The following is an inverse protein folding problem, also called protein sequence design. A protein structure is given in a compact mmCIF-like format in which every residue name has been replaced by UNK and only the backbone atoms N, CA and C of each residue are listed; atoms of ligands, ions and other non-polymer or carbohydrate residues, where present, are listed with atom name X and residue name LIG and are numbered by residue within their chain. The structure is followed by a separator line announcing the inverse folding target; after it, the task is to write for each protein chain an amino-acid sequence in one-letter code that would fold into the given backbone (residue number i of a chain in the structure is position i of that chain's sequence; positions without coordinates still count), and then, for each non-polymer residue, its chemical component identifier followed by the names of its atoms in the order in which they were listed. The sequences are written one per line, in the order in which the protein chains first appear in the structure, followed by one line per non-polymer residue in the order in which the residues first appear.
data_IF_021359815320
#
_entry.id   IF_021359815320
#
_cell.length_a   1.000
_cell.length_b   1.000
_cell.length_c   1.000
_cell.angle_alpha   90.00
_cell.angle_beta   90.00
_cell.angle_gamma   90.00
#
_symmetry.space_group_name_H-M   'P 1'
#
loop_
_entity.id
_entity.type
_entity.pdbx_description
1 polymer ?
#
# COMPACT_ATOMS: atom_id res chain seq x y z
N UNK A 1 -18.83 -6.69 23.87
CA UNK A 1 -19.87 -7.41 24.76
C UNK A 1 -20.64 -6.74 23.54
N UNK A 2 -21.22 -7.38 22.63
CA UNK A 2 -22.43 -7.50 21.46
C UNK A 2 -22.28 -8.95 21.03
N UNK A 3 -22.49 -9.94 21.34
CA UNK A 3 -22.58 -11.09 20.74
C UNK A 3 -23.79 -11.69 20.78
N UNK A 4 -24.77 -10.80 21.48
CA UNK A 4 -25.99 -11.73 21.96
C UNK A 4 -27.14 -11.51 20.67
N UNK A 5 -27.27 -11.88 19.90
CA UNK A 5 -28.45 -12.67 19.23
C UNK A 5 -29.88 -11.37 18.71
N UNK A 6 -30.13 -10.29 19.61
CA UNK A 6 -31.17 -9.31 19.40
C UNK A 6 -31.39 -8.40 18.57
N UNK A 7 -30.21 -7.60 17.95
CA UNK A 7 -29.75 -6.55 17.00
C UNK A 7 -29.41 -6.95 15.77
N UNK A 8 -29.89 -6.38 14.39
CA UNK A 8 -29.50 -6.47 13.34
C UNK A 8 -28.76 -5.38 12.73
N UNK A 9 -27.76 -5.14 12.12
CA UNK A 9 -26.75 -6.65 12.08
C UNK A 9 -26.18 -6.77 13.27
N UNK A 10 -25.20 -7.69 13.38
CA UNK A 10 -24.98 -8.84 14.68
C UNK A 10 -23.67 -7.90 14.71
N UNK A 11 -23.16 -7.49 13.71
CA UNK A 11 -21.46 -6.59 14.04
C UNK A 11 -21.70 -5.23 13.18
N UNK A 12 -22.14 -4.52 13.64
CA UNK A 12 -22.75 -2.81 13.40
C UNK A 12 -21.61 -1.78 13.35
N UNK A 13 -20.02 -2.30 13.54
CA UNK A 13 -19.12 -1.80 13.31
C UNK A 13 -18.80 -1.31 11.85
N UNK A 14 -18.23 -0.12 11.47
CA UNK A 14 -17.28 0.14 10.53
C UNK A 14 -16.84 -1.21 9.78
N UNK A 15 -16.60 -1.66 8.97
CA UNK A 15 -15.72 -2.63 8.48
C UNK A 15 -14.55 -1.78 7.80
N UNK A 16 -13.18 -2.13 8.01
CA UNK A 16 -12.15 -1.65 7.97
C UNK A 16 -11.70 -1.70 6.68
N UNK A 17 -10.94 -1.02 5.59
CA UNK A 17 -10.05 -0.83 4.72
C UNK A 17 -8.53 -0.77 4.53
N UNK A 18 -8.17 -1.85 3.91
CA UNK A 18 -6.66 -2.80 4.12
C UNK A 18 -5.95 -0.97 4.01
N UNK A 19 -4.92 -0.57 4.12
CA UNK A 19 -4.31 0.87 4.07
C UNK A 19 -3.25 1.14 2.90
N UNK A 20 -3.05 0.28 2.26
CA UNK A 20 -2.02 0.32 1.26
C UNK A 20 -2.36 -0.98 0.13
N UNK A 21 -1.57 -0.60 -1.41
CA UNK A 21 -1.76 -1.27 -2.39
C UNK A 21 -1.51 -2.75 -1.70
N UNK A 22 -2.24 -3.85 -2.12
CA UNK A 22 -2.24 -5.21 -1.44
C UNK A 22 -1.20 -6.02 -2.03
N UNK A 23 -0.74 -6.00 -3.18
CA UNK A 23 0.20 -6.33 -4.08
C UNK A 23 1.25 -5.99 -3.55
N UNK A 24 1.46 -5.12 -4.05
CA UNK A 24 3.02 -4.52 -3.06
C UNK A 24 3.06 -4.52 -1.18
N UNK A 25 2.02 -4.98 -0.61
CA UNK A 25 1.73 -5.48 1.08
C UNK A 25 2.43 -7.00 0.27
N UNK A 26 1.79 -7.89 0.19
CA UNK A 26 2.32 -9.20 -0.34
C UNK A 26 3.49 -9.41 -0.56
N UNK A 27 4.21 -8.50 -1.79
CA UNK A 27 5.76 -8.99 -2.11
C UNK A 27 6.40 -7.97 -0.95
N UNK A 28 6.16 -7.58 0.28
CA UNK A 28 7.09 -6.88 1.38
C UNK A 28 6.95 -8.32 2.22
N UNK A 29 6.08 -8.47 2.18
CA UNK A 29 6.18 -9.66 3.33
C UNK A 29 6.43 -11.08 3.35
N UNK A 30 6.62 -11.47 1.88
CA UNK A 30 7.11 -12.91 1.60
C UNK A 30 8.87 -12.27 1.69
N UNK A 31 9.75 -11.24 1.41
CA UNK A 31 10.57 -10.68 1.33
C UNK A 31 11.08 -10.49 2.73
N UNK A 32 10.12 -10.56 3.98
CA UNK A 32 10.45 -10.07 5.07
C UNK A 32 10.38 -11.35 6.11
N UNK A 33 9.60 -12.40 5.24
CA UNK A 33 9.58 -13.81 6.14
C UNK A 33 10.75 -14.34 5.33
N UNK A 34 11.08 -14.41 4.36
CA UNK A 34 12.65 -15.09 4.11
C UNK A 34 13.77 -14.50 4.61
N UNK A 35 13.61 -13.08 4.88
CA UNK A 35 15.03 -12.29 5.70
C UNK A 35 14.71 -12.74 7.19
N UNK A 36 13.27 -12.88 7.63
CA UNK A 36 13.48 -13.36 9.11
C UNK A 36 13.72 -14.68 9.03
N UNK A 37 13.29 -15.66 8.16
CA UNK A 37 14.27 -17.02 8.21
C UNK A 37 15.62 -16.94 8.18
N UNK A 38 16.34 -16.07 6.95
CA UNK A 38 17.79 -15.61 7.26
C UNK A 38 17.90 -15.98 8.52
N UNK A 39 17.89 -14.82 9.08
CA UNK A 39 18.09 -14.02 10.22
C UNK A 39 18.44 -15.04 11.60
N UNK A 40 16.76 -16.27 11.55
CA UNK A 40 17.36 -17.30 12.64
C UNK A 40 18.34 -18.52 12.16
N UNK A 41 18.15 -18.40 10.96
CA UNK A 41 19.46 -19.60 10.54
C UNK A 41 20.89 -19.00 10.54
N UNK A 42 20.87 -17.61 10.95
CA UNK A 42 22.46 -16.92 10.72
C UNK A 42 23.46 -17.17 11.98
N UNK A 43 22.61 -17.41 13.31
CA UNK A 43 23.73 -17.79 13.83
C UNK A 43 24.66 -19.41 13.93
N UNK A 44 24.26 -20.35 12.99
CA UNK A 44 24.50 -21.55 12.60
C UNK A 44 25.98 -21.17 11.57
N UNK A 45 25.86 -20.32 11.07
CA UNK A 45 27.02 -20.04 10.16
C UNK A 45 28.65 -19.41 10.80
N UNK A 46 29.24 -20.48 10.70
CA UNK A 46 30.83 -20.02 10.99
C UNK A 46 31.66 -18.62 10.98
N UNK A 47 31.91 -17.92 12.03
CA UNK A 47 33.14 -17.05 11.81
C UNK A 47 32.99 -16.17 10.99
N UNK A 48 34.14 -15.69 10.98
CA UNK A 48 33.79 -13.70 10.26
C UNK A 48 33.18 -14.11 8.58
N UNK A 49 33.17 -14.61 8.08
CA UNK A 49 32.26 -14.59 6.65
C UNK A 49 30.58 -14.61 7.00
N UNK A 50 29.68 -14.56 7.78
CA UNK A 50 28.57 -13.80 8.77
C UNK A 50 27.66 -12.85 8.03
N UNK A 51 29.38 -11.82 8.27
CA UNK A 51 29.08 -10.69 7.86
C UNK A 51 28.80 -10.29 6.18
N UNK A 52 30.10 -10.99 5.19
CA UNK A 52 29.75 -11.24 3.90
C UNK A 52 28.27 -11.65 3.52
N UNK A 53 27.91 -12.79 4.25
CA UNK A 53 27.28 -13.78 3.73
C UNK A 53 26.02 -12.98 3.99
N UNK A 54 25.71 -12.08 5.42
CA UNK A 54 23.92 -11.36 5.25
C UNK A 54 24.26 -10.37 4.67
N UNK A 55 25.11 -9.39 4.35
CA UNK A 55 25.02 -8.51 3.30
C UNK A 55 24.73 -8.93 1.43
N UNK A 56 25.39 -10.43 2.00
CA UNK A 56 25.29 -10.87 -0.01
C UNK A 56 23.54 -11.52 0.10
N UNK A 57 22.80 -11.79 1.52
CA UNK A 57 21.75 -12.07 0.97
C UNK A 57 20.66 -10.99 1.57
N UNK A 58 20.96 -10.00 1.80
CA UNK A 58 20.37 -9.08 1.91
C UNK A 58 20.19 -8.11 0.43
N UNK A 59 21.16 -8.02 -0.41
CA UNK A 59 21.63 -7.28 -1.40
C UNK A 59 20.58 -8.31 -2.69
N UNK A 60 21.00 -9.40 -2.53
CA UNK A 60 20.08 -10.63 -3.36
C UNK A 60 18.42 -10.16 -3.19
N UNK A 61 17.73 -10.07 -1.81
CA UNK A 61 16.56 -10.19 -1.61
C UNK A 61 15.93 -8.96 -1.89
N UNK A 62 16.69 -8.09 -1.68
CA UNK A 62 16.36 -6.10 -1.90
C UNK A 62 16.48 -6.27 -3.27
N UNK A 63 17.18 -6.73 -4.20
CA UNK A 63 17.17 -6.74 -5.63
C UNK A 63 16.01 -7.32 -6.08
N UNK A 64 15.83 -8.47 -5.94
CA UNK A 64 14.32 -9.38 -6.16
C UNK A 64 13.28 -8.58 -5.86
N UNK A 65 13.23 -7.95 -4.54
CA UNK A 65 11.83 -7.15 -3.99
C UNK A 65 11.54 -6.29 -5.01
N UNK A 66 12.56 -5.15 -4.88
CA UNK A 66 12.77 -4.18 -6.06
C UNK A 66 12.06 -4.54 -7.37
N UNK A 67 12.72 -5.30 -8.06
CA UNK A 67 12.65 -5.59 -9.32
C UNK A 67 10.58 -5.88 -9.57
N UNK A 68 10.30 -7.16 -8.47
CA UNK A 68 8.81 -6.94 -8.72
C UNK A 68 8.14 -5.95 -7.86
N UNK A 69 8.40 -5.08 -6.93
CA UNK A 69 8.13 -3.88 -6.38
C UNK A 69 7.79 -3.06 -7.76
N UNK A 70 8.73 -2.85 -8.52
CA UNK A 70 8.39 -1.95 -9.39
C UNK A 70 7.74 -1.90 -10.36
N UNK A 71 7.67 -3.07 -10.90
CA UNK A 71 7.20 -3.88 -12.04
C UNK A 71 5.74 -3.62 -11.49
N UNK A 72 5.14 -4.01 -10.68
CA UNK A 72 3.62 -3.55 -10.23
C UNK A 72 2.99 -2.33 -9.86
N UNK A 73 4.24 -1.41 -9.25
CA UNK A 73 3.82 -0.23 -9.40
C UNK A 73 2.91 0.56 -9.79
N UNK A 74 2.36 1.40 -9.56
CA UNK A 74 1.79 2.67 -10.80
C UNK A 74 2.57 3.82 -10.39
N UNK A 75 3.79 4.02 -9.60
CA UNK A 75 4.34 5.30 -9.44
C UNK A 75 5.29 5.63 -10.62
N UNK A 76 4.98 5.25 -11.49
CA UNK A 76 6.49 5.49 -13.06
C UNK A 76 5.90 7.18 -13.81
N UNK A 77 4.47 7.54 -13.70
CA UNK A 77 4.44 8.79 -13.46
C UNK A 77 3.77 9.62 -12.92
N UNK A 78 3.71 10.39 -12.23
CA UNK A 78 2.73 10.81 -10.91
C UNK A 78 2.37 12.73 -11.31
N UNK A 79 1.91 12.81 -11.50
CA UNK A 79 1.07 14.31 -11.25
C UNK A 79 0.40 14.08 -10.27
N UNK A 80 0.30 15.73 -9.69
CA UNK A 80 -1.09 16.44 -8.79
C UNK A 80 -1.24 17.48 -8.62
N UNK A 81 -2.52 18.19 -8.44
CA UNK A 81 -3.27 19.53 -8.99
C UNK A 81 -4.47 19.36 -8.10
N UNK A 82 -4.44 20.70 -7.12
CA UNK A 82 -5.49 21.00 -6.11
C UNK A 82 -6.47 21.85 -7.49
N UNK A 83 -7.59 21.69 -7.37
CA UNK A 83 -8.43 22.61 -8.28
C UNK A 83 -9.85 22.12 -7.30
N UNK A 84 -10.68 23.04 -7.97
CA UNK A 84 -12.34 23.12 -7.44
C UNK A 84 -12.51 22.56 -8.70
N UNK A 85 -13.83 21.43 -8.75
CA UNK A 85 -14.60 20.84 -9.54
C UNK A 85 -15.30 20.02 -9.51
N UNK A 86 -16.61 20.09 -10.02
CA UNK A 86 -17.88 19.11 -10.22
C UNK A 86 -17.99 18.01 -9.61
N UNK A 87 -18.72 17.33 -8.66
CA UNK A 87 -18.22 16.14 -7.85
C UNK A 87 -19.14 15.61 -8.32
N UNK A 88 -20.55 15.97 -8.51
CA UNK A 88 -21.30 14.38 -8.74
C UNK A 88 -22.49 15.44 -9.79
N UNK A 89 -23.33 14.11 -11.06
CA UNK A 89 -24.29 14.92 -11.65
C UNK A 89 -25.46 14.97 -10.76
N UNK A 90 -26.58 16.17 -11.26
CA UNK A 90 -27.56 16.50 -10.79
C UNK A 90 -27.50 17.83 -9.28
N UNK A 91 -26.05 17.70 -9.53
CA UNK A 91 -25.85 19.17 -8.08
C UNK A 91 -24.92 20.31 -9.11
N UNK A 92 -25.08 21.37 -8.31
CA UNK A 92 -23.91 22.17 -8.85
C UNK A 92 -22.89 22.64 -8.27
N UNK A 93 -23.21 21.91 -6.84
CA UNK A 93 -21.39 22.43 -6.08
C UNK A 93 -20.60 21.99 -6.40
N UNK A 94 -19.68 22.65 -6.09
CA UNK A 94 -18.21 22.02 -6.35
C UNK A 94 -17.79 22.36 -5.39
N UNK A 95 -16.30 20.86 -4.99
CA UNK A 95 -15.65 20.41 -4.46
C UNK A 95 -14.13 21.05 -4.72
N UNK A 96 -13.29 21.84 -3.21
CA UNK A 96 -11.80 21.63 -3.63
C UNK A 96 -11.46 20.39 -3.22
N UNK A 97 -10.46 19.90 -4.46
CA UNK A 97 -9.63 18.83 -4.13
C UNK A 97 -8.44 18.21 -5.06
N UNK A 98 -7.42 17.99 -3.99
CA UNK A 98 -6.49 17.20 -4.88
C UNK A 98 -6.60 16.14 -5.68
N UNK A 99 -6.69 16.11 -7.09
CA UNK A 99 -6.92 15.44 -8.25
C UNK A 99 -5.39 14.99 -8.36
N UNK A 100 -5.12 13.51 -8.35
CA UNK A 100 -3.63 12.65 -8.30
C UNK A 100 -3.81 12.05 -9.83
N UNK A 101 -2.66 11.83 -10.80
CA UNK A 101 -2.45 10.81 -11.93
C UNK A 101 -1.42 10.27 -11.59
N UNK A 102 -1.64 8.61 -11.51
CA UNK A 102 0.06 7.72 -11.57
C UNK A 102 -0.55 6.77 -12.39
N UNK A 103 0.57 6.79 -13.28
CA UNK A 103 0.46 5.92 -14.51
C UNK A 103 1.68 4.99 -13.90
N UNK A 104 1.53 4.23 -14.39
CA UNK A 104 2.12 2.47 -14.12
C UNK A 104 2.70 1.90 -15.29
N UNK A 105 3.07 0.99 -15.42
CA UNK A 105 3.27 -0.18 -16.60
C UNK A 105 2.00 -0.73 -17.31
N UNK A 106 1.24 -1.27 -15.97
CA UNK A 106 0.01 -2.24 -17.04
C UNK A 106 -1.24 -0.77 -17.01
N UNK A 107 -1.45 0.19 -16.61
CA UNK A 107 -2.47 1.13 -16.11
C UNK A 107 -2.00 2.10 -15.46
N UNK A 108 -3.22 2.93 -14.86
CA UNK A 108 -3.28 4.20 -14.40
C UNK A 108 -4.18 4.76 -13.19
N UNK A 109 -3.94 5.04 -12.03
CA UNK A 109 -4.66 4.75 -10.70
C UNK A 109 -5.23 6.74 -10.83
N UNK A 110 -6.31 7.02 -10.70
CA UNK A 110 -6.88 8.30 -10.49
C UNK A 110 -6.94 8.57 -9.45
N UNK A 111 -6.89 9.39 -8.78
CA UNK A 111 -6.89 10.06 -7.33
C UNK A 111 -7.74 11.23 -7.29
N UNK A 112 -8.56 11.46 -6.15
CA UNK A 112 -9.58 12.27 -5.94
C UNK A 112 -9.57 12.70 -4.54
N UNK A 113 -8.71 13.78 -4.06
CA UNK A 113 -9.12 13.70 -2.00
C UNK A 113 -9.32 15.14 -1.71
N UNK A 114 -10.18 15.26 -1.36
CA UNK A 114 -11.13 16.25 -0.96
C UNK A 114 -9.97 17.02 0.09
N UNK A 115 -10.12 18.66 -0.04
CA UNK A 115 -9.61 19.19 0.75
C UNK A 115 -10.60 20.35 1.68
N UNK A 116 -11.14 20.01 2.82
CA UNK A 116 -10.98 19.13 3.77
C UNK A 116 -11.54 17.71 3.38
N UNK A 117 -11.41 16.17 3.40
CA UNK A 117 -11.48 15.21 3.28
C UNK A 117 -13.33 15.01 3.24
N UNK A 118 -13.81 15.98 4.52
CA UNK A 118 -15.54 16.30 3.92
C UNK A 118 -15.92 17.02 3.64
N UNK A 119 -16.57 16.94 2.67
CA UNK A 119 -17.10 18.16 1.86
C UNK A 119 -18.68 17.72 1.00
N UNK A 120 -19.79 18.76 1.30
CA UNK A 120 -20.83 18.20 1.07
C UNK A 120 -21.05 16.99 1.90
N UNK A 121 -21.43 16.30 2.94
CA UNK A 121 -21.89 15.95 4.26
C UNK A 121 -21.41 14.39 4.02
#
# INVERSE_FOLDING_TARGET
MATLGHTFPFYAGPKPTFPMDTTLASIIMIFLTALATFIVILPGIRGKMRLFWLLRVVTSLFIGAAILAVNFSSEWSVGQVSTNTSYKAFSSEWISADIGLQVGLGGVNITLTGTPVQQLN
#
